data_IF_532247516656
#
_entry.id   IF_532247516656
#
_cell.length_a   1.000
_cell.length_b   1.000
_cell.length_c   1.000
_cell.angle_alpha   90.00
_cell.angle_beta   90.00
_cell.angle_gamma   90.00
#
_symmetry.space_group_name_H-M   'P 1'
#
loop_
_entity.id
_entity.type
_entity.pdbx_description
1 polymer ?
#
# COMPACT_ATOMS: atom_id res chain seq x y z
N UNK A 1 17.77 24.98 45.34
CA UNK A 1 17.94 25.19 43.43
C UNK A 1 19.26 24.30 43.22
N UNK A 2 18.15 23.24 42.65
CA UNK A 2 19.27 22.58 41.87
C UNK A 2 18.30 21.83 41.20
N UNK A 3 18.38 22.00 39.67
CA UNK A 3 17.50 21.75 38.36
C UNK A 3 18.22 20.66 37.56
N UNK A 4 18.18 19.10 38.08
CA UNK A 4 18.46 17.88 37.20
C UNK A 4 17.86 17.93 36.33
N UNK A 5 17.45 18.22 35.07
CA UNK A 5 16.96 17.78 34.02
C UNK A 5 17.57 16.85 33.32
N UNK A 6 18.23 15.70 33.65
CA UNK A 6 19.24 15.05 33.05
C UNK A 6 18.14 14.21 31.75
N UNK A 7 17.61 15.05 30.84
CA UNK A 7 16.71 14.11 30.12
C UNK A 7 17.72 13.55 28.87
N UNK A 8 18.02 12.19 29.19
CA UNK A 8 19.48 12.03 28.40
C UNK A 8 19.38 10.77 28.09
N UNK A 9 19.37 10.30 27.07
CA UNK A 9 18.82 8.35 26.50
C UNK A 9 17.71 8.12 27.63
N UNK A 10 16.56 7.61 26.99
CA UNK A 10 16.96 6.74 25.74
C UNK A 10 15.99 6.39 24.58
N UNK A 11 16.68 6.80 23.57
CA UNK A 11 15.40 6.49 22.45
C UNK A 11 15.81 5.24 22.12
N UNK A 12 14.43 4.30 22.62
CA UNK A 12 14.32 3.03 22.03
C UNK A 12 13.89 3.24 21.07
N UNK A 13 15.12 2.86 20.38
CA UNK A 13 14.93 2.67 18.64
C UNK A 13 14.31 1.74 18.91
N UNK A 14 12.59 1.21 18.07
CA UNK A 14 12.34 0.34 18.19
C UNK A 14 12.85 0.01 16.41
N UNK A 15 13.96 -0.65 16.82
CA UNK A 15 14.51 -1.31 15.49
C UNK A 15 13.30 -2.39 15.45
N UNK A 16 12.66 -2.39 14.47
CA UNK A 16 11.45 -2.80 14.09
C UNK A 16 12.14 -4.22 13.40
N UNK A 17 12.15 -5.75 14.32
CA UNK A 17 12.56 -6.60 14.39
C UNK A 17 10.95 -6.85 13.60
N UNK A 18 10.93 -6.75 12.32
CA UNK A 18 11.00 -7.78 10.71
C UNK A 18 11.78 -8.73 11.65
N UNK A 19 11.61 -9.39 12.41
CA UNK A 19 12.01 -10.67 12.36
C UNK A 19 11.37 -11.40 10.90
N UNK A 20 11.99 -11.75 10.62
CA UNK A 20 12.42 -12.26 9.27
C UNK A 20 11.52 -13.57 9.77
N UNK A 21 10.48 -13.49 10.01
CA UNK A 21 9.44 -15.01 9.52
C UNK A 21 8.96 -15.10 8.27
N UNK A 22 10.22 -15.57 7.57
CA UNK A 22 10.87 -16.15 6.54
C UNK A 22 9.40 -17.40 6.16
N UNK A 23 8.01 -16.64 6.00
CA UNK A 23 7.02 -16.52 5.39
C UNK A 23 7.08 -15.95 3.95
N UNK A 24 7.12 -17.09 3.10
CA UNK A 24 7.19 -16.92 1.57
C UNK A 24 6.41 -15.42 1.23
N UNK A 25 6.83 -14.74 0.03
CA UNK A 25 6.14 -13.80 -0.04
C UNK A 25 4.58 -13.90 -0.52
N UNK A 26 3.78 -12.98 0.09
CA UNK A 26 2.62 -13.16 -0.10
C UNK A 26 2.50 -12.64 -2.16
N UNK A 27 1.35 -13.52 -2.33
CA UNK A 27 1.47 -13.71 -3.89
C UNK A 27 0.53 -12.89 -4.26
N UNK A 28 0.12 -12.11 -5.41
CA UNK A 28 -0.14 -10.95 -5.81
C UNK A 28 -2.00 -11.28 -5.74
N UNK A 29 -2.24 -12.99 -5.89
CA UNK A 29 -3.39 -13.76 -5.72
C UNK A 29 -4.51 -13.01 -3.94
N UNK A 30 -3.05 -13.31 -3.36
CA UNK A 30 -3.54 -13.15 -1.64
C UNK A 30 -3.95 -12.02 -1.71
N UNK A 31 -3.14 -10.84 -2.10
CA UNK A 31 -3.64 -9.23 -1.98
C UNK A 31 -4.77 -9.15 -2.80
N UNK A 32 -5.46 -9.83 -3.80
CA UNK A 32 -6.48 -9.20 -4.95
C UNK A 32 -7.54 -9.57 -4.25
N UNK A 33 -7.80 -10.92 -2.96
CA UNK A 33 -8.93 -11.17 -2.51
C UNK A 33 -9.34 -10.20 -1.61
N UNK A 34 -10.85 -9.81 -1.69
CA UNK A 34 -11.37 -8.30 -1.01
C UNK A 34 -10.82 -8.07 0.22
N UNK A 35 -10.83 -9.58 1.27
CA UNK A 35 -11.00 -9.99 2.89
C UNK A 35 -9.56 -9.45 2.84
N UNK A 36 -8.52 -9.39 2.06
CA UNK A 36 -7.26 -9.10 2.28
C UNK A 36 -6.93 -7.41 1.99
N UNK A 37 -7.51 -6.71 2.22
CA UNK A 37 -7.58 -5.22 1.14
C UNK A 37 -6.75 -4.38 2.38
N UNK A 38 -7.43 -4.56 3.89
CA UNK A 38 -6.64 -3.57 4.56
C UNK A 38 -5.04 -4.20 5.07
N UNK A 39 -4.79 -5.40 4.71
CA UNK A 39 -3.30 -5.66 4.65
C UNK A 39 -2.68 -5.42 3.58
N UNK A 40 -2.93 -5.17 2.33
CA UNK A 40 -2.95 -4.69 1.10
C UNK A 40 -2.27 -3.40 1.58
N UNK A 41 -3.29 -2.19 1.91
CA UNK A 41 -3.42 -1.08 1.99
C UNK A 41 -2.05 -0.75 3.17
N UNK A 42 -1.75 -2.13 4.45
CA UNK A 42 -1.04 -1.42 5.20
C UNK A 42 0.58 -2.10 4.66
N UNK A 43 0.41 -2.95 3.89
CA UNK A 43 1.84 -3.35 3.25
C UNK A 43 2.47 -2.19 1.65
N UNK A 44 1.35 -1.63 1.20
CA UNK A 44 1.94 -0.39 0.62
C UNK A 44 2.45 0.74 1.39
N UNK A 45 1.55 1.11 2.15
CA UNK A 45 2.35 2.04 3.37
C UNK A 45 3.51 1.74 3.64
N UNK A 46 3.96 0.19 4.02
CA UNK A 46 5.62 -0.18 4.35
C UNK A 46 6.00 -0.27 3.09
N UNK A 47 6.00 -0.91 1.72
CA UNK A 47 6.47 -0.58 0.90
C UNK A 47 7.03 1.17 0.94
N UNK A 48 6.06 2.11 0.61
CA UNK A 48 6.44 3.35 0.45
C UNK A 48 7.78 4.09 1.12
N UNK A 49 8.22 3.38 1.97
CA UNK A 49 9.12 4.14 2.73
C UNK A 49 10.14 3.91 2.23
N UNK A 50 10.60 2.78 1.19
CA UNK A 50 11.87 2.38 0.13
C UNK A 50 11.22 2.85 -0.78
N UNK A 51 11.69 4.06 -1.66
CA UNK A 51 11.70 4.23 -3.28
C UNK A 51 11.96 2.70 -4.22
N UNK A 52 12.78 1.91 -4.22
CA UNK A 52 13.48 0.74 -4.33
C UNK A 52 12.15 -0.49 -3.77
N UNK A 53 11.43 -0.85 -3.09
CA UNK A 53 10.75 -1.98 -2.35
C UNK A 53 10.31 -2.76 -3.02
N UNK A 54 9.96 -2.16 -4.95
CA UNK A 54 9.48 -3.17 -5.43
C UNK A 54 10.81 -4.23 -6.48
N UNK A 55 11.70 -3.47 -6.65
CA UNK A 55 12.84 -4.35 -6.80
C UNK A 55 13.64 -5.10 -6.11
N UNK A 56 13.24 -4.61 -4.78
CA UNK A 56 14.44 -5.15 -3.67
C UNK A 56 13.61 -6.32 -2.97
N UNK A 57 12.18 -6.36 -3.02
CA UNK A 57 11.14 -6.80 -1.87
C UNK A 57 9.66 -7.54 -2.84
N UNK A 58 9.94 -9.39 -3.32
CA UNK A 58 8.75 -9.63 -3.83
C UNK A 58 7.53 -9.33 -2.91
N UNK A 59 7.35 -9.17 -1.92
CA UNK A 59 6.26 -8.89 -1.80
C UNK A 59 5.52 -7.70 -1.79
N UNK A 60 6.47 -6.36 -1.61
CA UNK A 60 6.20 -5.14 -2.37
C UNK A 60 5.78 -4.94 -3.64
N UNK A 61 6.74 -6.06 -4.99
CA UNK A 61 6.56 -6.22 -6.31
C UNK A 61 4.97 -6.84 -6.39
N UNK A 62 4.81 -7.53 -5.55
CA UNK A 62 3.33 -8.35 -5.97
C UNK A 62 2.06 -7.34 -5.04
N UNK A 63 2.21 -6.42 -3.99
CA UNK A 63 1.11 -5.80 -3.19
C UNK A 63 1.10 -4.88 -4.49
N UNK A 64 1.91 -4.02 -5.13
CA UNK A 64 2.36 -2.72 -6.08
C UNK A 64 1.31 -3.29 -7.45
N UNK A 65 1.38 -4.87 -7.30
CA UNK A 65 0.65 -5.21 -8.59
C UNK A 65 -0.90 -5.64 -8.54
N UNK A 66 -1.13 -6.07 -7.55
CA UNK A 66 -2.83 -5.86 -7.09
C UNK A 66 -2.92 -4.98 -6.70
N UNK A 67 -2.61 -3.65 -5.71
CA UNK A 67 -3.44 -2.37 -6.17
C UNK A 67 -3.02 -1.79 -7.38
N UNK A 68 -2.31 -1.92 -8.41
CA UNK A 68 -2.83 -1.37 -9.35
C UNK A 68 -3.77 -1.73 -10.17
N UNK A 69 -3.49 -3.44 -10.50
CA UNK A 69 -4.50 -3.72 -11.06
C UNK A 69 -6.17 -3.56 -9.91
N UNK A 70 -6.55 -3.57 -9.11
CA UNK A 70 -7.59 -3.09 -8.26
C UNK A 70 -8.01 -1.46 -8.75
N UNK A 71 -6.89 -0.34 -8.86
CA UNK A 71 -6.87 0.82 -9.54
C UNK A 71 -7.52 0.78 -11.22
N UNK A 72 -7.06 0.12 -12.10
CA UNK A 72 -7.29 -0.55 -13.01
C UNK A 72 -8.85 -0.49 -13.37
N UNK A 73 -9.12 -1.74 -12.48
CA UNK A 73 -10.96 -2.09 -12.30
C UNK A 73 -11.48 -0.86 -12.08
N UNK A 74 -11.02 0.07 -10.86
CA UNK A 74 -11.69 0.83 -10.52
C UNK A 74 -12.20 1.49 -11.90
N UNK A 75 -11.33 2.08 -12.21
CA UNK A 75 -10.77 3.03 -13.92
C UNK A 75 -12.15 2.11 -15.05
N UNK A 76 -12.60 1.13 -14.76
CA UNK A 76 -13.03 0.39 -15.81
C UNK A 76 -14.74 0.67 -15.62
N UNK A 77 -14.24 0.15 -14.05
CA UNK A 77 -15.90 0.38 -13.58
C UNK A 77 -16.66 1.93 -13.48
N UNK A 78 -15.76 2.89 -13.50
CA UNK A 78 -15.83 4.37 -13.37
C UNK A 78 -16.40 4.89 -15.33
N UNK A 79 -15.90 3.85 -16.25
CA UNK A 79 -16.58 4.24 -17.37
C UNK A 79 -17.74 4.80 -17.57
N UNK A 80 -18.15 6.43 -17.91
CA UNK A 80 -19.41 6.84 -18.05
C UNK A 80 -20.47 6.37 -18.91
N UNK A 81 -21.37 5.95 -17.67
CA UNK A 81 -22.58 5.36 -18.51
C UNK A 81 -22.94 5.60 -19.69
N UNK A 82 -23.59 5.04 -21.28
CA UNK A 82 -23.82 5.60 -21.93
C UNK A 82 -24.65 6.26 -22.06
N UNK A 83 -25.62 6.80 -20.97
CA UNK A 83 -26.47 7.72 -20.63
C UNK A 83 -25.67 9.29 -20.56
N UNK A 84 -24.84 9.08 -19.51
CA UNK A 84 -23.97 10.45 -18.87
C UNK A 84 -22.96 10.46 -20.45
N UNK A 85 -22.48 9.82 -21.13
CA UNK A 85 -22.10 10.05 -22.72
C UNK A 85 -22.69 10.82 -23.34
N UNK A 86 -23.64 10.17 -23.19
CA UNK A 86 -25.21 10.56 -24.43
C UNK A 86 -25.33 12.29 -24.06
N UNK A 87 -25.39 12.96 -23.07
CA UNK A 87 -25.10 14.64 -22.59
C UNK A 87 -24.81 15.50 -22.84
N UNK A 88 -22.93 14.33 -23.22
CA UNK A 88 -21.96 15.34 -23.77
C UNK A 88 -22.21 15.25 -25.65
N UNK A 89 -22.74 14.42 -26.03
CA UNK A 89 -22.63 14.33 -27.45
C UNK A 89 -23.55 15.18 -27.70
N UNK A 90 -25.08 14.82 -27.14
CA UNK A 90 -26.48 15.91 -27.44
C UNK A 90 -26.08 17.61 -27.96
N UNK A 91 -25.25 17.74 -27.00
CA UNK A 91 -24.55 19.29 -26.88
C UNK A 91 -24.28 19.98 -28.43
N UNK A 92 -24.21 19.63 -29.47
CA UNK A 92 -23.83 19.81 -30.76
C UNK A 92 -24.57 20.21 -31.68
#
# INVERSE_FOLDING_TARGET
MKNTIKLALLGAVITGVFSACSSEPKTVQYYEDPKNATELEAKIKECDKNANSAQTDTECANAYKANYSKSLQNFHNEAISDEEAAKYLKKK
#
